data_IF_063028704494
#
_entry.id   IF_063028704494
#
_cell.length_a   1.000
_cell.length_b   1.000
_cell.length_c   1.000
_cell.angle_alpha   90.00
_cell.angle_beta   90.00
_cell.angle_gamma   90.00
#
_symmetry.space_group_name_H-M   'P 1'
#
loop_
_entity.id
_entity.type
_entity.pdbx_description
1 polymer ?
#
# COMPACT_ATOMS: atom_id res chain seq x y z
N UNK A 1 -3.94 42.09 24.79
CA UNK A 1 -3.64 42.11 23.35
C UNK A 1 -2.59 41.37 22.73
N UNK A 2 -1.25 41.18 23.64
CA UNK A 2 -0.18 40.25 23.40
C UNK A 2 -0.14 38.77 23.79
N UNK A 3 -0.90 39.07 24.93
CA UNK A 3 -0.71 37.53 26.18
C UNK A 3 -1.61 36.46 25.25
N UNK A 4 -3.29 36.82 24.83
CA UNK A 4 -3.72 35.83 24.30
C UNK A 4 -3.53 35.38 22.62
N UNK A 5 -2.36 35.96 21.60
CA UNK A 5 -2.25 35.73 20.83
C UNK A 5 -1.02 34.39 20.39
N UNK A 6 -0.03 34.87 21.96
CA UNK A 6 1.50 33.83 22.66
C UNK A 6 0.48 32.64 23.37
N UNK A 7 -0.36 32.53 23.50
CA UNK A 7 -1.15 31.41 24.00
C UNK A 7 -1.67 30.46 23.06
N UNK A 8 -2.18 31.08 21.87
CA UNK A 8 -2.80 30.64 20.94
C UNK A 8 -1.63 30.00 19.81
N UNK A 9 -0.77 30.52 19.61
CA UNK A 9 0.53 30.10 19.20
C UNK A 9 1.54 28.48 19.89
N UNK A 10 1.53 28.94 21.23
CA UNK A 10 1.60 27.83 21.88
C UNK A 10 0.91 26.56 22.01
N UNK A 11 -0.33 26.67 21.59
CA UNK A 11 -1.28 25.77 21.79
C UNK A 11 -1.52 25.25 20.28
N UNK A 12 -1.70 26.23 19.18
CA UNK A 12 -1.19 25.08 17.84
C UNK A 12 0.13 24.46 17.69
N UNK A 13 1.47 25.04 18.38
CA UNK A 13 2.77 24.43 18.40
C UNK A 13 2.33 22.72 19.18
N UNK A 14 1.87 23.05 19.96
CA UNK A 14 1.92 21.62 20.93
C UNK A 14 1.18 20.42 20.63
N UNK A 15 -0.12 21.17 19.50
CA UNK A 15 -0.85 20.01 18.85
C UNK A 15 -0.62 19.65 17.82
N UNK A 16 0.55 20.24 17.07
CA UNK A 16 0.61 19.82 15.98
C UNK A 16 1.95 19.14 16.10
N UNK A 17 2.71 19.46 16.88
CA UNK A 17 3.92 18.33 17.80
C UNK A 17 3.40 16.67 18.41
N UNK A 18 1.80 17.10 19.00
CA UNK A 18 1.23 15.97 19.35
C UNK A 18 0.62 15.24 18.66
N UNK A 19 0.36 15.66 17.49
CA UNK A 19 -0.36 15.15 16.02
C UNK A 19 0.88 14.07 15.53
N UNK A 20 1.82 15.02 15.40
CA UNK A 20 2.65 14.46 14.62
C UNK A 20 3.72 13.27 15.19
N UNK A 21 3.74 13.77 16.73
CA UNK A 21 3.96 12.53 17.35
C UNK A 21 3.69 11.21 17.39
N UNK A 22 2.45 11.26 17.33
CA UNK A 22 0.90 10.51 17.56
C UNK A 22 0.94 9.79 16.18
N UNK A 23 0.84 10.42 15.05
CA UNK A 23 1.35 9.92 13.59
C UNK A 23 1.86 9.02 13.09
N UNK A 24 3.25 9.26 13.54
CA UNK A 24 4.83 8.91 13.36
C UNK A 24 4.85 7.28 13.89
N UNK A 25 4.20 7.73 15.37
CA UNK A 25 4.43 6.47 16.20
C UNK A 25 2.96 5.31 15.82
N UNK A 26 2.17 5.60 15.17
CA UNK A 26 1.42 4.37 14.73
C UNK A 26 1.93 4.16 13.15
N UNK A 27 2.33 4.84 12.71
CA UNK A 27 2.73 4.05 11.21
C UNK A 27 4.16 3.52 11.70
N UNK A 28 4.77 3.94 12.52
CA UNK A 28 5.90 3.01 13.29
C UNK A 28 5.89 1.43 13.83
N UNK A 29 4.53 1.65 14.16
CA UNK A 29 3.98 0.53 15.10
C UNK A 29 3.48 -0.29 13.86
N UNK A 30 2.91 -0.14 12.88
CA UNK A 30 2.33 -0.80 11.76
C UNK A 30 3.54 -1.31 11.01
N UNK A 31 4.54 -0.34 10.84
CA UNK A 31 5.87 -0.89 9.72
C UNK A 31 5.96 -1.84 10.58
N UNK A 32 6.89 -2.01 11.55
CA UNK A 32 7.06 -2.79 12.68
C UNK A 32 6.49 -3.99 12.76
N UNK A 33 5.00 -3.89 12.70
CA UNK A 33 4.59 -5.26 12.44
C UNK A 33 4.42 -6.21 11.16
N UNK A 34 3.76 -5.04 9.74
CA UNK A 34 4.08 -5.30 8.67
C UNK A 34 5.63 -5.72 8.25
N UNK A 35 6.45 -5.62 8.82
CA UNK A 35 8.05 -5.99 8.21
C UNK A 35 8.12 -7.37 9.26
N UNK A 36 7.85 -7.84 10.97
CA UNK A 36 7.62 -8.83 11.42
C UNK A 36 6.92 -9.96 10.79
N UNK A 37 5.72 -9.60 10.23
CA UNK A 37 5.11 -10.82 9.44
C UNK A 37 5.57 -11.32 7.87
N UNK A 38 6.15 -10.09 7.21
CA UNK A 38 7.42 -10.11 6.05
C UNK A 38 8.32 -11.59 6.04
N UNK A 39 9.19 -11.14 7.77
CA UNK A 39 10.43 -12.07 7.99
C UNK A 39 9.42 -13.14 8.54
N UNK A 40 8.24 -13.13 9.09
CA UNK A 40 7.67 -14.40 9.27
C UNK A 40 7.40 -15.53 8.58
N UNK A 41 6.85 -14.97 7.46
CA UNK A 41 6.34 -16.06 5.86
C UNK A 41 7.44 -15.67 5.15
N UNK A 42 8.59 -15.47 5.39
CA UNK A 42 9.58 -15.24 4.73
C UNK A 42 10.68 -17.03 5.17
N UNK A 43 10.34 -16.33 6.22
CA UNK A 43 11.56 -18.00 7.68
C UNK A 43 10.57 -19.08 6.94
N UNK A 44 9.48 -18.82 6.68
CA UNK A 44 8.77 -20.06 7.10
C UNK A 44 8.74 -20.75 5.44
N UNK A 45 8.44 -20.02 4.19
CA UNK A 45 8.98 -20.57 3.52
C UNK A 45 10.15 -20.76 2.74
N UNK A 46 10.98 -20.35 3.72
CA UNK A 46 12.72 -20.84 3.59
C UNK A 46 12.70 -22.29 4.12
N UNK A 47 12.34 -22.65 5.91
CA UNK A 47 11.91 -24.05 6.24
C UNK A 47 11.34 -24.99 5.54
N UNK A 48 10.37 -25.05 4.40
CA UNK A 48 9.66 -26.07 3.45
C UNK A 48 10.22 -26.69 2.21
N UNK A 49 11.82 -25.35 1.81
CA UNK A 49 12.27 -26.01 0.86
C UNK A 49 11.87 -25.71 -0.73
N UNK A 50 11.10 -24.88 -0.49
CA UNK A 50 10.04 -24.60 -2.31
C UNK A 50 11.24 -23.88 -2.81
N UNK A 51 11.49 -24.18 -3.66
CA UNK A 51 12.46 -23.82 -4.45
C UNK A 51 13.13 -22.31 -5.01
N UNK A 52 14.34 -22.04 -5.58
CA UNK A 52 14.76 -21.28 -5.74
C UNK A 52 13.88 -21.06 -6.76
N UNK A 53 12.95 -19.62 -6.26
CA UNK A 53 12.65 -18.64 -7.37
C UNK A 53 12.57 -17.30 -6.80
N UNK A 54 13.78 -16.68 -7.29
CA UNK A 54 13.84 -15.63 -7.23
C UNK A 54 12.83 -15.09 -8.39
N UNK A 55 12.10 -14.02 -7.88
CA UNK A 55 11.26 -12.78 -8.30
C UNK A 55 9.53 -13.15 -7.59
N UNK A 56 9.16 -12.32 -6.39
CA UNK A 56 8.05 -11.60 -6.41
C UNK A 56 7.31 -12.56 -5.49
N UNK A 57 7.78 -13.20 -4.54
CA UNK A 57 6.84 -13.73 -3.28
C UNK A 57 6.47 -12.64 -2.72
N UNK A 58 5.22 -12.61 -2.41
CA UNK A 58 4.26 -11.48 -1.49
C UNK A 58 5.13 -11.12 -0.17
N UNK A 59 5.69 -11.97 0.52
CA UNK A 59 6.55 -11.75 1.78
C UNK A 59 7.75 -10.74 1.55
N UNK A 60 8.42 -10.58 0.01
CA UNK A 60 9.22 -9.95 -0.04
C UNK A 60 8.89 -8.26 -0.13
N UNK A 61 7.66 -8.48 -0.97
CA UNK A 61 7.26 -7.36 -0.85
C UNK A 61 7.03 -6.88 0.11
N UNK A 62 5.96 -7.25 1.29
CA UNK A 62 5.84 -6.89 2.63
C UNK A 62 6.95 -6.40 3.65
N UNK A 63 8.19 -7.20 3.26
CA UNK A 63 9.62 -6.80 4.21
C UNK A 63 10.01 -5.63 3.46
N UNK A 64 9.90 -5.26 2.13
CA UNK A 64 10.92 -3.86 1.99
C UNK A 64 9.56 -3.20 2.39
N UNK A 65 8.34 -2.87 2.32
CA UNK A 65 7.48 -2.16 2.34
C UNK A 65 7.43 -2.00 4.00
N UNK A 66 7.34 -2.70 4.72
CA UNK A 66 8.04 -2.87 6.35
C UNK A 66 8.98 -1.86 6.40
N UNK A 67 10.31 -2.42 5.78
CA UNK A 67 11.37 -1.26 6.23
C UNK A 67 11.48 0.06 6.08
N UNK A 68 10.54 0.21 4.80
CA UNK A 68 10.77 1.73 4.52
C UNK A 68 9.83 2.05 5.03
N UNK A 69 8.67 1.52 5.65
CA UNK A 69 7.74 2.21 6.37
C UNK A 69 8.21 2.74 8.07
N UNK A 70 8.97 1.51 8.46
CA UNK A 70 10.06 1.42 9.64
C UNK A 70 10.86 2.90 9.72
N UNK A 71 11.00 2.68 8.41
CA UNK A 71 12.89 3.58 8.82
C UNK A 71 12.07 4.98 8.68
N UNK A 72 11.05 5.04 7.66
CA UNK A 72 10.60 7.01 7.71
C UNK A 72 9.80 7.38 8.36
N UNK A 73 8.88 6.72 9.46
CA UNK A 73 8.06 7.07 10.56
C UNK A 73 9.02 7.03 11.82
N UNK A 74 10.36 6.45 11.94
CA UNK A 74 11.04 6.61 12.95
C UNK A 74 12.25 7.88 12.77
N UNK A 75 12.19 7.81 11.43
CA UNK A 75 12.65 9.59 11.27
C UNK A 75 11.73 10.25 11.83
N UNK A 76 10.55 10.12 11.57
CA UNK A 76 9.44 11.36 11.82
C UNK A 76 9.38 11.27 13.47
N UNK A 77 9.53 10.15 14.23
CA UNK A 77 9.12 10.28 15.50
C UNK A 77 10.45 11.14 16.36
N UNK A 78 11.60 10.73 15.63
CA UNK A 78 12.87 11.22 16.18
C UNK A 78 12.73 12.89 15.78
N UNK A 79 12.32 13.40 14.66
CA UNK A 79 12.23 14.59 14.02
C UNK A 79 11.47 15.16 15.55
N UNK A 80 10.06 14.72 15.40
CA UNK A 80 9.26 15.30 16.29
C UNK A 80 9.50 15.78 17.65
N UNK A 81 10.49 14.65 18.28
CA UNK A 81 10.73 14.41 19.35
C UNK A 81 11.89 15.64 19.50
N UNK A 82 12.91 15.78 18.91
CA UNK A 82 14.43 16.43 19.23
C UNK A 82 14.36 17.53 19.18
N UNK A 83 12.66 18.52 17.71
CA UNK A 83 12.71 19.47 17.18
C UNK A 83 13.91 19.92 16.67
N UNK A 84 14.32 18.84 15.61
CA UNK A 84 15.31 19.29 14.71
C UNK A 84 14.82 19.41 13.02
N UNK A 85 15.11 20.50 12.64
CA UNK A 85 14.62 21.23 11.66
C UNK A 85 14.67 20.26 10.65
N UNK A 86 16.32 20.01 10.43
CA UNK A 86 17.05 18.99 9.84
C UNK A 86 16.18 17.98 9.27
N UNK A 87 15.81 17.52 10.62
CA UNK A 87 15.08 16.04 10.74
C UNK A 87 13.57 16.00 10.54
N UNK A 88 13.06 16.98 10.20
CA UNK A 88 12.09 17.11 10.18
C UNK A 88 11.60 17.76 8.69
N UNK A 89 12.56 18.21 8.35
CA UNK A 89 12.80 18.61 6.52
C UNK A 89 12.79 17.24 5.77
N UNK A 90 13.57 16.70 6.21
CA UNK A 90 13.82 15.21 5.81
C UNK A 90 12.65 14.00 5.97
N UNK A 91 11.95 14.24 6.77
CA UNK A 91 11.03 13.53 7.26
C UNK A 91 9.65 14.01 6.09
N UNK A 92 9.69 15.38 5.75
CA UNK A 92 8.57 15.87 4.92
C UNK A 92 9.26 16.19 3.74
N UNK A 93 10.31 15.59 2.62
CA UNK A 93 10.92 15.29 1.69
C UNK A 93 10.18 13.85 1.36
N UNK A 94 10.71 13.02 2.74
CA UNK A 94 10.35 11.18 2.35
C UNK A 94 8.89 11.13 2.07
N UNK A 95 8.22 11.43 2.68
CA UNK A 95 7.13 11.25 2.48
C UNK A 95 6.30 12.40 1.39
N UNK A 96 6.83 13.54 0.72
CA UNK A 96 6.03 14.21 -0.31
C UNK A 96 6.80 12.86 -1.44
N UNK A 97 7.99 12.18 -1.31
CA UNK A 97 8.35 11.86 -2.84
C UNK A 97 7.87 10.06 -2.85
N UNK A 98 7.10 9.94 -1.28
CA UNK A 98 6.43 8.74 -1.35
C UNK A 98 5.10 8.92 -1.92
N UNK A 99 4.46 9.84 -2.02
CA UNK A 99 3.09 10.38 -2.11
C UNK A 99 3.00 10.51 -3.97
N UNK A 100 4.04 11.01 -4.58
CA UNK A 100 4.45 11.31 -5.61
C UNK A 100 4.59 9.98 -6.43
N UNK A 101 5.30 9.05 -6.17
CA UNK A 101 5.69 7.60 -5.89
C UNK A 101 4.63 6.70 -6.28
N UNK A 102 3.46 6.96 -5.37
CA UNK A 102 2.27 6.27 -5.55
C UNK A 102 1.34 6.60 -6.10
N UNK A 103 1.41 7.74 -6.30
CA UNK A 103 0.00 8.76 -7.73
C UNK A 103 1.02 8.24 -8.98
N UNK A 104 2.12 8.33 -9.12
CA UNK A 104 3.02 8.26 -10.61
C UNK A 104 2.96 6.73 -10.68
N UNK A 105 3.26 5.88 -10.09
CA UNK A 105 2.55 4.21 -9.98
C UNK A 105 1.13 3.78 -10.28
N UNK A 106 0.14 4.55 -9.77
CA UNK A 106 -0.91 4.87 -10.00
C UNK A 106 -1.99 5.25 -11.38
N UNK A 107 -1.12 6.11 -11.90
CA UNK A 107 -1.23 6.79 -13.17
C UNK A 107 0.05 5.69 -13.98
N UNK A 108 0.75 5.41 -13.61
CA UNK A 108 1.47 4.16 -14.80
C UNK A 108 1.10 2.97 -15.11
N UNK A 109 -0.08 2.03 -13.75
CA UNK A 109 -0.96 1.22 -13.68
C UNK A 109 -2.08 1.58 -14.76
N UNK A 110 -2.49 2.27 -14.56
CA UNK A 110 -3.38 2.74 -15.49
C UNK A 110 -3.52 2.60 -17.24
N UNK A 111 -2.22 3.55 -17.69
CA UNK A 111 -1.90 3.78 -19.00
C UNK A 111 -1.57 2.19 -19.37
N UNK A 112 -0.68 1.67 -18.54
CA UNK A 112 -0.35 0.41 -19.03
C UNK A 112 -0.49 -0.80 -18.25
N UNK A 113 -1.79 -0.51 -18.25
CA UNK A 113 -2.93 -1.49 -18.05
C UNK A 113 -2.36 -2.90 -18.74
N UNK A 114 -2.54 -3.04 -19.87
CA UNK A 114 -2.52 -4.38 -20.48
C UNK A 114 -1.10 -4.83 -20.15
N UNK A 115 0.30 -4.19 -20.33
CA UNK A 115 0.96 -4.73 -19.45
C UNK A 115 1.68 -5.48 -18.40
N UNK A 116 0.57 -4.07 -17.79
CA UNK A 116 0.34 -4.86 -16.08
C UNK A 116 -0.39 -6.16 -16.10
N UNK A 117 -1.72 -6.18 -16.59
CA UNK A 117 -1.96 -7.52 -17.19
C UNK A 117 -1.09 -8.49 -17.28
N UNK A 118 -0.47 -8.42 -18.59
CA UNK A 118 0.26 -9.53 -19.28
C UNK A 118 1.53 -10.01 -18.03
N UNK A 119 2.20 -8.99 -17.14
CA UNK A 119 3.23 -9.15 -16.80
C UNK A 119 2.73 -10.38 -15.29
N UNK A 120 1.27 -9.49 -15.14
CA UNK A 120 0.74 -10.54 -13.87
C UNK A 120 0.61 -11.50 -14.28
N UNK A 121 -0.09 -12.11 -15.21
CA UNK A 121 -0.77 -13.41 -16.04
C UNK A 121 0.73 -14.38 -16.34
N UNK A 122 1.47 -14.04 -16.67
CA UNK A 122 3.02 -14.66 -16.90
C UNK A 122 3.64 -14.54 -15.11
N UNK A 123 3.71 -13.88 -14.61
CA UNK A 123 3.29 -14.90 -12.99
C UNK A 123 2.87 -16.01 -12.44
N UNK A 124 1.38 -15.57 -12.62
CA UNK A 124 0.28 -16.96 -12.50
C UNK A 124 0.62 -18.02 -13.11
N UNK A 125 0.99 -17.67 -14.35
CA UNK A 125 1.28 -19.05 -15.13
C UNK A 125 2.70 -19.53 -14.36
N UNK A 126 4.20 -18.69 -14.34
CA UNK A 126 4.86 -19.59 -13.27
C UNK A 126 4.92 -20.41 -12.26
N UNK A 127 3.58 -19.41 -10.97
CA UNK A 127 3.37 -20.10 -9.76
C UNK A 127 2.33 -21.23 -10.02
N UNK A 128 1.59 -21.31 -11.24
CA UNK A 128 0.89 -22.43 -11.76
C UNK A 128 1.55 -23.35 -11.85
N UNK A 129 2.43 -23.57 -12.61
CA UNK A 129 3.41 -25.03 -12.92
C UNK A 129 4.09 -25.37 -11.41
N UNK A 130 4.16 -24.40 -10.37
CA UNK A 130 4.69 -24.99 -8.97
C UNK A 130 3.19 -25.33 -8.32
N UNK A 131 2.40 -25.33 -8.42
CA UNK A 131 0.54 -25.24 -7.86
C UNK A 131 0.93 -26.57 -6.41
N UNK A 132 1.04 -27.80 -7.03
CA UNK A 132 1.30 -28.49 -6.11
C UNK A 132 2.53 -28.35 -4.87
N UNK A 133 3.50 -28.12 -5.31
CA UNK A 133 4.61 -27.95 -4.80
C UNK A 133 4.39 -26.81 -4.09
N UNK A 134 4.27 -25.83 -4.37
CA UNK A 134 3.57 -24.17 -3.77
C UNK A 134 2.77 -24.02 -2.97
N UNK A 135 2.34 -24.33 -1.33
CA UNK A 135 1.27 -24.27 -0.84
C UNK A 135 0.21 -22.84 -0.73
N UNK A 136 1.63 -21.89 -0.96
CA UNK A 136 1.37 -20.73 -0.58
C UNK A 136 0.30 -19.92 -1.65
N UNK A 137 1.06 -20.17 -2.66
CA UNK A 137 0.27 -20.24 -4.52
C UNK A 137 -0.77 -21.06 -4.47
N UNK A 138 -0.96 -22.04 -4.04
CA UNK A 138 -2.27 -23.07 -3.99
C UNK A 138 -3.25 -22.07 -3.40
N UNK A 139 -2.84 -22.24 -2.16
CA UNK A 139 -4.14 -21.82 -1.23
C UNK A 139 -4.68 -20.16 -1.92
N UNK A 140 -3.56 -19.81 -1.89
CA UNK A 140 -4.06 -18.31 -2.95
C UNK A 140 -4.79 -18.39 -4.17
N UNK A 141 -4.33 -19.15 -5.05
CA UNK A 141 -5.16 -19.33 -5.97
C UNK A 141 -6.45 -20.15 -6.29
N UNK A 142 -6.41 -20.87 -5.49
CA UNK A 142 -7.82 -21.92 -4.89
C UNK A 142 -8.79 -20.80 -4.08
N UNK A 143 -8.41 -19.99 -3.10
CA UNK A 143 -9.10 -18.56 -3.06
C UNK A 143 -9.79 -17.70 -3.70
N UNK A 144 -8.68 -17.49 -4.76
CA UNK A 144 -9.02 -16.56 -5.61
C UNK A 144 -10.47 -17.27 -7.04
N UNK A 145 -9.78 -18.56 -7.30
CA UNK A 145 -10.57 -18.92 -8.10
C UNK A 145 -12.11 -19.23 -7.66
N UNK A 146 -12.24 -19.76 -6.27
CA UNK A 146 -13.57 -19.86 -5.55
C UNK A 146 -14.09 -18.68 -5.34
N UNK A 147 -14.08 -17.71 -4.72
CA UNK A 147 -14.31 -16.05 -4.05
C UNK A 147 -14.52 -15.51 -5.73
N UNK A 148 -13.57 -15.39 -6.48
CA UNK A 148 -14.07 -14.76 -7.83
C UNK A 148 -14.90 -15.31 -8.67
N UNK A 149 -14.99 -16.53 -8.30
CA UNK A 149 -16.01 -17.41 -9.58
C UNK A 149 -15.01 -17.47 -10.95
N UNK A 150 -14.01 -18.05 -11.24
CA UNK A 150 -13.02 -17.55 -12.26
C UNK A 150 -11.76 -19.08 -12.38
N UNK A 151 -11.17 -19.57 -13.38
CA UNK A 151 -10.08 -20.32 -13.38
C UNK A 151 -8.63 -19.95 -14.57
N UNK A 152 -7.94 -20.68 -14.03
CA UNK A 152 -6.63 -19.69 -14.53
C UNK A 152 -6.32 -18.72 -14.32
N UNK A 153 -5.25 -17.96 -15.30
CA UNK A 153 -4.95 -16.55 -14.86
C UNK A 153 -5.67 -15.51 -15.94
N UNK A 154 -5.18 -16.15 -17.53
CA UNK A 154 -5.97 -15.51 -18.62
C UNK A 154 -7.04 -16.38 -18.76
N UNK A 155 -7.15 -17.19 -18.65
CA UNK A 155 -8.47 -18.94 -19.09
C UNK A 155 -7.70 -20.02 -19.15
N UNK A 156 -9.17 -20.68 -18.49
CA UNK A 156 -8.99 -22.05 -17.81
C UNK A 156 -8.04 -23.20 -18.55
N UNK A 157 -7.60 -22.65 -20.06
CA UNK A 157 -6.24 -23.57 -20.49
C UNK A 157 -5.34 -23.02 -19.99
N UNK A 158 -5.13 -22.17 -19.23
CA UNK A 158 -3.58 -22.08 -18.32
C UNK A 158 -3.08 -23.34 -18.07
N UNK A 159 -4.11 -23.63 -17.51
CA UNK A 159 -3.88 -25.42 -16.54
C UNK A 159 -3.22 -26.00 -17.59
N UNK A 160 -2.74 -25.89 -18.68
CA UNK A 160 -1.46 -26.54 -19.62
C UNK A 160 -0.33 -26.72 -19.41
N UNK A 161 0.04 -25.58 -18.61
CA UNK A 161 1.35 -25.72 -18.27
C UNK A 161 1.99 -26.22 -17.00
N UNK A 162 0.72 -27.05 -16.24
CA UNK A 162 1.05 -27.73 -15.07
C UNK A 162 1.41 -29.26 -15.09
N UNK A 163 2.34 -29.88 -13.91
CA UNK A 163 2.80 -31.46 -14.95
C UNK A 163 1.50 -32.47 -15.14
N UNK A 164 0.67 -31.77 -13.81
CA UNK A 164 -0.88 -32.98 -13.71
C UNK A 164 -1.86 -32.69 -14.00
N UNK A 165 -2.10 -31.25 -14.95
CA UNK A 165 -3.04 -31.30 -15.99
C UNK A 165 -2.89 -31.24 -17.18
N UNK A 166 -1.24 -31.15 -17.26
CA UNK A 166 -1.19 -31.38 -19.02
C UNK A 166 -2.10 -32.49 -19.58
N UNK A 167 -2.62 -32.64 -20.47
CA UNK A 167 -2.40 -33.72 -21.59
C UNK A 167 -2.02 -34.95 -21.78
N UNK A 168 -0.78 -34.64 -21.81
CA UNK A 168 0.21 -35.43 -22.16
C UNK A 168 0.52 -36.06 -20.60
N UNK A 169 -0.24 -35.60 -19.35
CA UNK A 169 0.44 -36.02 -18.02
C UNK A 169 -0.17 -37.69 -18.00
N UNK A 170 0.10 -38.74 -17.12
CA UNK A 170 -0.17 -39.52 -16.42
C UNK A 170 -1.18 -39.30 -15.47
N UNK A 171 -2.50 -40.01 -15.58
CA UNK A 171 -3.76 -40.08 -14.02
C UNK A 171 -4.47 -39.58 -14.80
N UNK A 172 -5.63 -39.43 -13.67
CA UNK A 172 -6.94 -38.84 -13.64
C UNK A 172 -6.92 -37.43 -13.92
N UNK A 173 -6.03 -36.86 -13.58
CA UNK A 173 -6.02 -35.27 -13.48
C UNK A 173 -5.49 -34.54 -15.11
N UNK A 174 -5.49 -35.61 -15.79
CA UNK A 174 -4.92 -34.94 -16.99
C UNK A 174 -5.70 -34.47 -17.79
N UNK A 175 -5.72 -33.40 -18.52
CA UNK A 175 -6.52 -32.99 -19.67
C UNK A 175 -7.50 -31.82 -18.52
N UNK A 176 -7.64 -31.96 -17.16
CA UNK A 176 -8.45 -31.15 -16.76
C UNK A 176 -7.96 -30.10 -15.38
N UNK A 177 -9.17 -29.51 -15.09
CA UNK A 177 -8.46 -28.53 -13.98
C UNK A 177 -9.15 -28.22 -12.35
N UNK A 178 -8.10 -27.84 -11.99
CA UNK A 178 -8.88 -27.91 -10.29
C UNK A 178 -10.04 -27.97 -9.93
N UNK A 179 -10.59 -28.47 -9.24
CA UNK A 179 -12.01 -28.79 -8.59
C UNK A 179 -12.27 -26.85 -8.12
N UNK A 180 -11.61 -26.19 -8.37
CA UNK A 180 -11.59 -24.98 -7.61
C UNK A 180 -12.14 -23.92 -8.87
N UNK A 181 -12.07 -24.84 -9.73
CA UNK A 181 -13.24 -24.10 -11.18
C UNK A 181 -14.14 -24.24 -11.02
N UNK A 182 -14.79 -25.31 -10.27
CA UNK A 182 -15.95 -25.95 -11.12
C UNK A 182 -17.10 -24.87 -10.20
N UNK A 183 -18.29 -25.14 -11.45
CA UNK A 183 -19.54 -24.18 -10.61
C UNK A 183 -20.04 -25.30 -9.25
N UNK A 184 -20.08 -23.85 -7.88
CA UNK A 184 -20.93 -24.92 -7.24
C UNK A 184 -22.10 -24.24 -6.59
N UNK A 185 -22.92 -24.95 -6.75
CA UNK A 185 -24.33 -24.70 -6.12
C UNK A 185 -23.97 -24.72 -4.99
N UNK A 186 -25.17 -23.96 -3.96
CA UNK A 186 -25.22 -24.18 -2.76
C UNK A 186 -25.83 -25.09 -2.14
N UNK A 187 -26.24 -26.01 -2.75
CA UNK A 187 -27.44 -27.16 -1.99
C UNK A 187 -26.66 -28.28 -2.96
N UNK A 188 -25.83 -28.52 -3.35
CA UNK A 188 -25.16 -29.94 -4.55
C UNK A 188 -23.67 -30.11 -3.47
N UNK A 189 -23.43 -31.24 -3.58
CA UNK A 189 -21.93 -32.06 -2.93
C UNK A 189 -21.13 -31.81 -4.16
N UNK A 190 -20.06 -31.12 -3.66
CA UNK A 190 -18.94 -30.88 -4.76
C UNK A 190 -18.20 -31.64 -5.59
N UNK A 191 -18.51 -31.95 -6.91
CA UNK A 191 -18.15 -32.88 -7.38
C UNK A 191 -16.23 -32.03 -7.82
N UNK A 192 -15.60 -33.28 -7.15
CA UNK A 192 -14.28 -32.78 -7.42
C UNK A 192 -13.35 -32.87 -8.66
N UNK A 193 -14.03 -34.08 -9.28
CA UNK A 193 -13.99 -34.19 -10.54
C UNK A 193 -14.49 -34.07 -11.52
N UNK A 194 -15.36 -32.47 -11.55
CA UNK A 194 -16.16 -31.73 -12.37
C UNK A 194 -14.97 -31.35 -13.74
N UNK A 195 -13.85 -31.10 -13.48
CA UNK A 195 -12.96 -30.83 -14.37
C UNK A 195 -12.21 -31.44 -14.93
N UNK A 196 -12.83 -32.89 -15.53
CA UNK A 196 -12.16 -33.97 -15.87
C UNK A 196 -11.99 -33.77 -17.49
N UNK A 197 -11.36 -33.99 -18.35
CA UNK A 197 -11.23 -33.17 -19.16
C UNK A 197 -11.60 -32.09 -19.93
N UNK A 198 -12.05 -30.76 -19.09
CA UNK A 198 -12.44 -29.51 -19.19
C UNK A 198 -11.24 -29.18 -20.60
N UNK A 199 -9.90 -29.64 -20.39
CA UNK A 199 -9.02 -28.69 -21.62
C UNK A 199 -8.81 -29.25 -22.87
N UNK A 200 -9.99 -30.33 -23.08
CA UNK A 200 -10.13 -31.13 -24.33
C UNK A 200 -11.48 -30.10 -24.91
N UNK A 201 -12.77 -29.79 -24.06
CA UNK A 201 -13.71 -29.38 -24.89
C UNK A 201 -13.41 -27.88 -25.04
N UNK A 202 -14.75 -27.09 -25.89
CA UNK A 202 -14.34 -26.02 -26.64
C UNK A 202 -14.98 -25.10 -24.76
N UNK A 203 -14.67 -23.82 -24.69
CA UNK A 203 -15.26 -23.08 -24.08
C UNK A 203 -16.84 -23.54 -23.97
N UNK A 204 -17.30 -23.14 -25.42
CA UNK A 204 -18.99 -23.77 -24.92
C UNK A 204 -19.47 -24.73 -24.35
N UNK A 205 -18.70 -26.00 -25.02
CA UNK A 205 -19.25 -26.91 -24.49
C UNK A 205 -18.78 -26.98 -22.13
N UNK A 206 -17.88 -26.24 -21.89
CA UNK A 206 -17.49 -26.23 -20.41
C UNK A 206 -18.20 -24.83 -19.93
N UNK A 207 -19.16 -24.07 -20.66
CA UNK A 207 -19.67 -22.90 -19.78
C UNK A 207 -20.82 -23.60 -18.40
N UNK A 208 -21.25 -24.71 -18.89
CA UNK A 208 -22.39 -25.45 -17.51
C UNK A 208 -21.74 -25.75 -16.04
N UNK A 209 -20.49 -26.31 -16.77
CA UNK A 209 -19.23 -27.34 -15.77
C UNK A 209 -18.38 -26.13 -14.72
N UNK A 210 -17.55 -25.58 -15.58
CA UNK A 210 -17.11 -24.63 -14.98
C UNK A 210 -16.85 -23.37 -15.16
N UNK A 211 -15.65 -22.54 -14.07
CA UNK A 211 -15.87 -21.35 -14.75
C UNK A 211 -14.65 -20.84 -15.71
N UNK A 212 -15.04 -20.47 -17.29
CA UNK A 212 -13.90 -20.23 -18.57
C UNK A 212 -13.22 -18.93 -18.21
N UNK A 213 -13.96 -18.21 -17.18
CA UNK A 213 -13.13 -16.54 -17.34
C UNK A 213 -11.55 -16.89 -16.27
N UNK A 214 -10.93 -15.97 -16.98
CA UNK A 214 -9.68 -15.69 -16.13
C UNK A 214 -9.76 -15.08 -15.15
N UNK A 215 -9.05 -15.48 -13.92
CA UNK A 215 -8.98 -14.85 -12.82
C UNK A 215 -8.50 -13.24 -12.88
N UNK A 216 -7.27 -13.19 -13.54
CA UNK A 216 -6.78 -11.75 -13.22
C UNK A 216 -8.18 -10.68 -14.42
N UNK A 217 -8.83 -11.07 -15.18
CA UNK A 217 -10.02 -10.48 -15.81
C UNK A 217 -11.35 -10.16 -14.48
N UNK A 218 -11.21 -11.12 -13.71
CA UNK A 218 -12.50 -11.26 -12.91
C UNK A 218 -12.03 -10.37 -11.31
N UNK A 219 -11.38 -10.59 -11.59
CA UNK A 219 -10.65 -9.89 -10.21
C UNK A 219 -10.91 -8.38 -10.84
N UNK A 220 -10.79 -7.86 -11.91
CA UNK A 220 -10.47 -5.95 -12.01
C UNK A 220 -12.44 -6.25 -12.39
N UNK A 221 -12.68 -6.60 -12.74
CA UNK A 221 -14.83 -6.21 -13.37
C UNK A 221 -14.74 -6.41 -11.34
N UNK A 222 -14.74 -7.25 -10.59
CA UNK A 222 -15.15 -7.46 -9.13
C UNK A 222 -14.51 -5.67 -8.69
N UNK A 223 -13.26 -5.34 -8.70
CA UNK A 223 -12.97 -4.17 -8.39
C UNK A 223 -13.93 -2.92 -9.16
N UNK A 224 -14.16 -3.16 -10.16
CA UNK A 224 -14.94 -1.89 -11.09
C UNK A 224 -16.39 -2.18 -10.63
N UNK A 225 -17.00 -3.03 -10.40
CA UNK A 225 -18.50 -3.05 -9.39
C UNK A 225 -18.50 -2.80 -8.24
N UNK A 226 -17.44 -3.41 -7.44
CA UNK A 226 -17.45 -2.33 -6.10
C UNK A 226 -16.20 -1.42 -6.00
N UNK A 227 -16.88 -0.36 -6.16
CA UNK A 227 -15.60 0.79 -6.75
C UNK A 227 -15.34 1.67 -5.26
N UNK A 228 -16.59 1.28 -4.37
CA UNK A 228 -16.67 1.69 -2.92
C UNK A 228 -15.74 1.54 -2.23
N UNK A 229 -15.39 -0.40 -2.45
CA UNK A 229 -14.06 -0.83 -1.07
C UNK A 229 -13.47 -0.14 -2.49
N UNK A 230 -12.32 -0.21 -3.45
CA UNK A 230 -11.97 0.19 -3.86
C UNK A 230 -11.51 1.77 -3.55
N UNK A 231 -12.04 2.54 -4.00
CA UNK A 231 -12.38 4.27 -3.64
C UNK A 231 -11.91 3.90 -2.24
N UNK A 232 -12.36 3.12 -0.72
CA UNK A 232 -11.77 3.20 0.25
C UNK A 232 -10.40 2.72 0.57
N UNK A 233 -10.04 1.63 -0.17
CA UNK A 233 -9.16 1.29 -0.21
C UNK A 233 -7.47 2.29 -0.61
N UNK A 234 -8.28 3.62 -1.44
CA UNK A 234 -7.15 4.23 -2.07
C UNK A 234 -6.89 5.88 -1.49
N UNK A 235 -8.35 5.53 -0.96
CA UNK A 235 -8.54 6.87 0.13
C UNK A 235 -7.98 6.57 1.35
N UNK A 236 -7.61 5.41 2.12
CA UNK A 236 -6.83 4.90 3.03
C UNK A 236 -5.33 4.95 2.66
N UNK A 237 -5.14 4.89 1.98
CA UNK A 237 -3.31 5.22 1.90
C UNK A 237 -2.92 6.63 1.30
N UNK A 238 -4.05 7.19 0.91
CA UNK A 238 -3.26 8.62 0.26
C UNK A 238 -3.98 9.47 1.55
N UNK A 239 -4.98 9.41 2.07
CA UNK A 239 -5.62 10.53 2.82
C UNK A 239 -4.22 10.54 4.55
N UNK A 240 -4.16 10.04 4.80
CA UNK A 240 -3.17 9.52 5.93
C UNK A 240 -1.73 10.22 5.55
N UNK A 241 -1.30 10.18 4.33
CA UNK A 241 -0.09 10.73 4.04
C UNK A 241 0.24 11.85 3.39
N UNK A 242 -1.69 12.66 2.80
CA UNK A 242 -1.77 14.11 2.82
C UNK A 242 -1.54 14.59 4.08
N UNK A 243 -2.23 14.42 4.56
CA UNK A 243 -2.22 15.20 6.07
C UNK A 243 -1.24 14.88 6.86
N UNK A 244 -0.40 14.01 6.70
CA UNK A 244 1.66 13.84 7.40
C UNK A 244 2.05 15.06 6.49
N UNK A 245 1.65 14.99 5.63
CA UNK A 245 2.40 16.06 4.36
C UNK A 245 2.40 17.54 4.84
N UNK A 246 0.87 17.80 5.35
CA UNK A 246 0.42 18.81 5.81
C UNK A 246 0.57 19.43 7.21
N UNK A 247 0.85 18.25 8.17
CA UNK A 247 0.78 18.96 9.78
C UNK A 247 2.25 18.57 9.74
N UNK A 248 3.33 18.18 8.84
CA UNK A 248 4.71 18.40 8.95
C UNK A 248 5.33 19.41 8.24
N UNK A 249 4.51 19.99 6.78
CA UNK A 249 4.89 21.12 6.69
C UNK A 249 4.29 22.58 7.76
N UNK A 250 3.14 22.26 8.07
CA UNK A 250 2.66 23.40 9.04
C UNK A 250 3.59 23.40 10.39
N UNK A 251 4.06 22.41 11.21
CA UNK A 251 4.80 22.24 11.76
C UNK A 251 6.52 22.89 11.59
N UNK A 252 7.20 22.61 10.53
CA UNK A 252 8.00 23.05 9.97
C UNK A 252 8.09 24.78 10.19
N UNK A 253 7.14 25.16 9.69
CA UNK A 253 6.99 26.96 8.91
C UNK A 253 6.98 26.98 10.60
N UNK A 254 6.15 26.79 11.93
CA UNK A 254 5.87 27.31 12.63
C UNK A 254 7.46 26.93 13.81
N UNK A 255 7.81 26.20 13.87
CA UNK A 255 9.43 26.11 14.45
C UNK A 255 10.44 26.96 13.72
N UNK A 256 10.29 27.07 11.61
CA UNK A 256 11.13 28.22 10.95
C UNK A 256 10.91 29.73 11.69
N UNK A 257 9.21 29.78 11.98
CA UNK A 257 8.85 31.26 12.39
C UNK A 257 9.09 31.34 13.96
N UNK A 258 9.40 30.30 14.92
CA UNK A 258 9.79 30.56 16.53
C UNK A 258 11.48 30.76 16.38
N UNK A 259 12.09 30.34 15.05
CA UNK A 259 13.64 30.36 14.94
C UNK A 259 13.78 31.88 14.52
N UNK A 260 13.45 31.94 14.00
CA UNK A 260 13.48 33.70 13.59
C UNK A 260 13.13 34.85 14.52
N UNK A 261 12.50 34.57 14.85
CA UNK A 261 11.66 35.75 16.02
C UNK A 261 12.66 35.42 17.05
N UNK A 262 13.32 34.30 17.67
CA UNK A 262 14.78 34.34 18.41
C UNK A 262 15.78 35.12 18.50
N UNK A 263 15.93 34.85 16.74
CA UNK A 263 17.70 35.16 15.99
C UNK A 263 17.44 36.94 16.19
N UNK A 264 16.10 37.30 15.73
CA UNK A 264 16.35 38.70 16.04
C UNK A 264 15.94 39.39 17.04
N UNK A 265 15.73 39.09 18.09
CA UNK A 265 15.49 39.07 19.90
C UNK A 265 17.30 39.19 20.34
N UNK A 266 17.85 38.48 19.61
CA UNK A 266 19.21 38.37 19.97
C UNK A 266 20.15 39.10 19.22
N UNK A 267 19.80 39.24 18.32
CA UNK A 267 20.51 40.24 17.00
C UNK A 267 20.43 42.16 17.75
N UNK A 268 18.65 42.22 17.97
CA UNK A 268 18.52 43.54 18.48
C UNK A 268 19.53 43.78 19.83
N UNK A 269 19.03 42.44 20.77
CA UNK A 269 20.33 42.67 22.25
C UNK A 269 21.76 42.79 21.95
N UNK A 270 21.92 42.12 20.75
CA UNK A 270 23.98 42.67 20.52
C UNK A 270 23.81 43.75 19.55
N UNK A 271 22.99 44.36 19.00
CA UNK A 271 23.07 45.98 18.35
C UNK A 271 22.82 46.66 18.84
N UNK A 272 22.44 46.57 20.31
CA UNK A 272 21.87 47.99 21.34
C UNK A 272 23.15 49.27 21.08
N UNK A 273 23.19 50.22 19.73
CA UNK A 273 23.30 51.11 19.79
C UNK A 273 22.29 51.76 18.71
N UNK A 274 21.88 53.00 18.67
CA UNK A 274 20.51 53.62 18.54
C UNK A 274 20.83 53.55 17.02
N UNK A 275 19.53 53.16 16.19
CA UNK A 275 18.79 53.68 15.37
C UNK A 275 17.92 52.68 14.56
N UNK A 276 16.40 53.19 14.57
CA UNK A 276 15.79 53.20 12.88
C UNK A 276 15.15 51.92 12.66
N UNK A 277 13.57 52.02 13.35
CA UNK A 277 12.64 51.58 12.77
C UNK A 277 12.59 51.41 11.11
N UNK A 278 12.72 49.97 10.63
CA UNK A 278 12.40 49.85 9.36
C UNK A 278 11.56 48.17 9.39
N UNK A 279 10.18 48.40 8.47
CA UNK A 279 9.52 47.77 7.64
C UNK A 279 8.97 46.24 8.24
N UNK A 280 8.02 46.40 8.97
CA UNK A 280 7.61 44.89 9.13
C UNK A 280 6.27 44.94 7.72
N UNK A 281 6.96 43.35 6.84
CA UNK A 281 6.34 42.79 5.43
C UNK A 281 4.76 42.56 6.10
N UNK A 282 4.29 42.58 4.99
CA UNK A 282 2.69 42.37 5.51
C UNK A 282 1.92 41.33 4.87
N UNK A 283 2.52 40.15 4.88
CA UNK A 283 2.37 39.07 4.56
C UNK A 283 1.77 37.84 5.11
N UNK A 284 1.97 37.82 6.86
CA UNK A 284 1.66 36.92 7.52
C UNK A 284 0.48 37.14 8.43
N UNK A 285 -1.27 37.55 7.88
CA UNK A 285 -2.15 38.27 8.40
C UNK A 285 -2.96 37.31 7.45
N UNK A 286 -3.05 36.24 7.19
CA UNK A 286 -4.12 35.37 6.26
C UNK A 286 -4.82 34.13 7.26
N UNK A 287 -4.17 33.73 8.39
CA UNK A 287 -4.64 32.83 9.58
C UNK A 287 -5.47 33.26 10.20
N UNK A 288 -6.72 33.77 10.10
CA UNK A 288 -7.80 34.77 11.14
C UNK A 288 -7.75 33.86 12.37
N UNK A 289 -8.03 34.09 13.92
CA UNK A 289 -8.21 33.97 14.88
C UNK A 289 -8.77 35.09 15.24
N UNK A 290 -10.60 34.21 15.19
CA UNK A 290 -11.68 35.06 15.24
C UNK A 290 -11.65 35.86 16.63
N UNK A 291 -12.14 37.39 16.66
CA UNK A 291 -12.39 38.32 17.52
C UNK A 291 -13.45 37.66 18.64
N UNK A 292 -13.72 37.92 19.81
CA UNK A 292 -14.48 37.94 20.36
C UNK A 292 -15.68 38.99 20.41
N UNK A 293 -17.06 38.64 20.13
CA UNK A 293 -17.85 39.83 20.03
C UNK A 293 -18.47 39.45 21.34
N UNK A 294 -18.27 41.03 22.18
CA UNK A 294 -18.99 41.83 23.40
C UNK A 294 -20.02 40.77 24.08
#
# INVERSE_FOLDING_TARGET
MSSEVRYCDRCSYLFLKFCLIVYATIFWLIGGFILAIGIYAEVERQQYKTLEGVFLAPAIILIVLGVIMFIVSFIGVLASLRDNLCLLKVFLYMLAVCLILELASGILALIFRRQTEDLLNKNIRKGMVNYYDDLDFKNIMDFVQKTFKCCGGTDFSDWKVNMYHNCSAPGPLACAVPYTCCLSKPSEVVNTMCGYEALKKERLENIDVIYTRGCTNAVFIWFMDNYKIMAGLLLGILVPQFFGVIFTWLYITRVEDAIEEYGHYMDGLLDGGPQGTKQQSKWAKCCKCMPLID
#
